data_IF_620591624446
#
_entry.id   IF_620591624446
#
_cell.length_a   1.000
_cell.length_b   1.000
_cell.length_c   1.000
_cell.angle_alpha   90.00
_cell.angle_beta   90.00
_cell.angle_gamma   90.00
#
_symmetry.space_group_name_H-M   'P 1'
#
loop_
_entity.id
_entity.type
_entity.pdbx_description
1 polymer ?
#
# COMPACT_ATOMS: atom_id res chain seq x y z
N UNK A 1 -53.79 49.14 24.51
CA UNK A 1 -53.65 48.78 23.41
C UNK A 1 -51.84 49.00 23.14
N UNK A 2 -51.36 47.95 22.24
CA UNK A 2 -51.12 47.60 21.07
C UNK A 2 -49.37 48.57 20.64
N UNK A 3 -48.55 47.53 20.46
CA UNK A 3 -47.13 47.46 19.51
C UNK A 3 -46.24 48.79 20.10
N UNK A 4 -44.89 48.92 19.72
CA UNK A 4 -44.35 47.30 18.84
C UNK A 4 -42.72 47.75 19.89
N UNK A 5 -42.54 46.50 20.15
CA UNK A 5 -40.73 46.30 20.23
C UNK A 5 -40.36 46.58 19.18
N UNK A 6 -38.93 46.90 19.04
CA UNK A 6 -37.90 47.26 18.16
C UNK A 6 -36.28 46.82 18.71
N UNK A 7 -36.03 45.70 19.04
CA UNK A 7 -35.12 45.16 18.79
C UNK A 7 -34.30 45.64 18.00
N UNK A 8 -33.23 45.94 17.76
CA UNK A 8 -32.64 46.83 16.94
C UNK A 8 -30.87 45.32 17.31
N UNK A 9 -31.54 43.74 17.09
CA UNK A 9 -30.29 43.33 17.11
C UNK A 9 -29.37 43.42 15.70
N UNK A 10 -28.14 43.91 16.38
CA UNK A 10 -26.99 43.76 15.34
C UNK A 10 -26.44 43.03 15.22
N UNK A 11 -27.01 42.34 14.04
CA UNK A 11 -26.87 41.20 13.21
C UNK A 11 -25.24 41.41 13.13
N UNK A 12 -24.12 40.80 13.76
CA UNK A 12 -23.08 40.20 13.92
C UNK A 12 -23.13 39.42 12.39
N UNK A 13 -23.39 39.67 10.79
CA UNK A 13 -23.06 39.20 9.87
C UNK A 13 -21.25 38.88 10.12
N UNK A 14 -21.06 37.82 11.25
CA UNK A 14 -19.68 37.23 10.63
C UNK A 14 -19.88 36.15 9.52
N UNK A 15 -19.65 37.46 7.88
CA UNK A 15 -19.33 36.93 6.70
C UNK A 15 -17.74 36.39 7.13
N UNK A 16 -17.98 34.90 7.54
CA UNK A 16 -17.28 33.72 7.38
C UNK A 16 -16.47 33.92 5.75
N UNK A 17 -15.25 35.20 5.54
CA UNK A 17 -14.89 34.95 4.64
C UNK A 17 -13.59 34.07 5.13
N UNK A 18 -14.21 32.61 4.76
CA UNK A 18 -13.36 31.53 4.41
C UNK A 18 -12.86 31.78 2.76
N UNK A 19 -11.59 32.26 2.92
CA UNK A 19 -11.19 31.94 1.84
C UNK A 19 -10.89 30.24 1.45
N UNK A 20 -11.37 30.39 0.46
CA UNK A 20 -11.18 28.73 0.05
C UNK A 20 -9.64 28.60 0.57
N UNK A 21 -9.98 27.58 1.25
CA UNK A 21 -7.99 26.65 1.52
C UNK A 21 -7.79 27.05 0.17
N UNK A 22 -6.66 27.50 -0.49
CA UNK A 22 -5.95 26.65 -1.49
C UNK A 22 -5.56 25.57 -1.27
N UNK A 23 -5.64 24.95 -1.25
CA UNK A 23 -5.41 23.48 -1.45
C UNK A 23 -3.65 22.95 -1.08
N UNK A 24 -3.17 23.36 0.15
CA UNK A 24 -1.25 23.23 0.24
C UNK A 24 -1.63 22.06 -0.12
N UNK A 25 -1.42 21.80 -1.28
CA UNK A 25 -1.23 20.27 -1.45
C UNK A 25 0.40 20.50 -1.32
N UNK A 26 0.66 18.97 -0.11
CA UNK A 26 1.64 19.22 0.05
C UNK A 26 3.00 18.64 -1.28
N UNK A 27 4.21 18.93 -1.68
CA UNK A 27 4.85 18.85 -2.69
C UNK A 27 5.70 17.68 -2.40
N UNK A 28 5.13 16.59 -2.79
CA UNK A 28 5.73 14.94 -2.31
C UNK A 28 7.65 15.16 -2.30
N UNK A 29 8.01 15.86 -3.32
CA UNK A 29 9.52 16.00 -4.06
C UNK A 29 10.30 16.91 -2.33
N UNK A 30 9.86 17.46 -1.24
CA UNK A 30 10.15 17.66 -0.23
C UNK A 30 10.24 16.77 0.49
N UNK A 31 9.69 15.43 0.43
CA UNK A 31 9.78 13.91 1.42
C UNK A 31 10.52 12.95 0.49
N UNK A 32 10.60 13.22 -0.65
CA UNK A 32 10.63 11.90 -1.07
C UNK A 32 12.16 12.23 -1.80
N UNK A 33 13.28 11.12 -1.84
CA UNK A 33 14.24 11.01 -2.93
C UNK A 33 14.69 10.18 -3.41
N UNK A 34 15.36 10.50 -4.65
CA UNK A 34 15.96 8.63 -5.69
C UNK A 34 17.34 8.17 -5.27
N UNK A 35 17.69 7.51 -5.00
CA UNK A 35 19.24 7.38 -5.13
C UNK A 35 19.56 6.14 -5.88
N UNK A 36 20.85 6.09 -6.02
CA UNK A 36 21.27 4.93 -7.33
C UNK A 36 22.24 4.18 -6.58
N UNK A 37 21.92 3.30 -5.44
CA UNK A 37 23.35 2.21 -4.68
C UNK A 37 23.57 1.67 -6.38
N UNK A 38 24.70 1.12 -6.22
CA UNK A 38 25.59 0.34 -7.15
C UNK A 38 26.28 -0.89 -6.83
N UNK A 39 25.90 -2.22 -7.66
CA UNK A 39 27.14 -3.23 -7.03
C UNK A 39 27.52 -3.60 -8.98
N UNK A 40 28.79 -4.18 -8.56
CA UNK A 40 29.59 -4.92 -9.67
C UNK A 40 29.35 -6.31 -9.54
N UNK A 41 29.01 -6.59 -11.23
CA UNK A 41 28.45 -8.08 -11.44
C UNK A 41 29.32 -8.42 -12.52
N UNK A 42 30.59 -9.03 -12.24
CA UNK A 42 31.15 -9.14 -13.01
C UNK A 42 32.34 -7.98 -12.92
N UNK A 43 32.66 -7.52 -14.22
CA UNK A 43 32.81 -5.89 -14.75
C UNK A 43 32.20 -4.72 -14.99
N UNK A 44 30.81 -5.13 -15.01
CA UNK A 44 29.20 -4.43 -15.57
C UNK A 44 29.26 -3.49 -13.50
N UNK A 45 29.14 -2.41 -13.63
CA UNK A 45 28.78 -1.86 -12.90
C UNK A 45 26.71 -1.74 -12.81
N UNK A 46 25.73 -2.36 -12.29
CA UNK A 46 24.89 -2.29 -12.30
C UNK A 46 24.65 -1.40 -10.99
N UNK A 47 23.39 -0.27 -11.71
CA UNK A 47 22.52 0.54 -10.85
C UNK A 47 21.18 -0.02 -10.85
N UNK A 48 20.62 0.46 -9.08
CA UNK A 48 19.73 0.02 -8.57
C UNK A 48 19.06 1.28 -8.02
N UNK A 49 17.59 1.63 -8.51
CA UNK A 49 16.72 2.85 -8.34
C UNK A 49 16.30 2.21 -7.22
N UNK A 50 16.06 3.36 -6.44
CA UNK A 50 15.75 3.26 -4.88
C UNK A 50 14.91 4.43 -4.90
N UNK A 51 13.68 4.57 -4.51
CA UNK A 51 12.96 5.67 -4.22
C UNK A 51 12.98 5.76 -2.46
N UNK A 52 13.63 6.73 -1.64
CA UNK A 52 13.69 6.62 -0.52
C UNK A 52 12.84 7.84 0.09
N UNK A 53 12.46 7.87 1.45
CA UNK A 53 11.89 9.02 1.73
C UNK A 53 12.72 10.15 2.90
N UNK A 54 12.54 11.10 2.73
CA UNK A 54 13.94 11.75 3.42
C UNK A 54 13.11 12.07 4.73
N UNK A 55 14.64 11.71 5.57
CA UNK A 55 14.45 12.03 6.82
C UNK A 55 14.35 13.42 7.28
N UNK A 56 13.53 14.45 8.12
CA UNK A 56 13.23 15.42 8.42
C UNK A 56 12.62 15.46 9.81
N UNK A 57 12.87 16.39 10.61
CA UNK A 57 12.61 16.91 11.92
C UNK A 57 11.01 17.38 12.12
N UNK A 58 10.11 17.37 11.01
CA UNK A 58 8.89 18.30 10.59
C UNK A 58 7.91 17.39 10.61
N UNK A 59 6.84 17.65 11.66
CA UNK A 59 5.62 16.80 11.83
C UNK A 59 5.35 16.13 10.62
N UNK A 60 5.14 16.43 9.51
CA UNK A 60 5.12 15.50 7.75
C UNK A 60 5.77 14.31 7.56
N UNK A 61 7.27 14.50 7.93
CA UNK A 61 7.77 13.47 7.82
C UNK A 61 8.06 12.52 8.67
N UNK A 62 7.60 12.90 10.23
CA UNK A 62 7.49 12.12 11.05
C UNK A 62 5.75 11.24 10.77
N UNK A 63 5.11 12.03 10.18
CA UNK A 63 4.08 10.48 10.22
C UNK A 63 4.37 10.17 9.21
N UNK A 64 5.03 10.15 7.81
CA UNK A 64 5.29 9.64 6.75
C UNK A 64 6.26 8.34 7.56
N UNK A 65 7.45 8.49 8.32
CA UNK A 65 8.08 7.39 8.73
C UNK A 65 7.54 6.76 9.79
N UNK A 66 6.23 6.61 10.63
CA UNK A 66 5.77 5.85 11.28
C UNK A 66 4.89 4.98 10.61
N UNK A 67 4.50 5.61 9.35
CA UNK A 67 3.68 4.67 8.31
C UNK A 67 4.88 4.31 7.30
N UNK A 68 5.68 4.31 7.31
CA UNK A 68 6.76 4.72 5.97
C UNK A 68 6.50 3.38 4.79
N UNK A 69 6.43 2.35 5.23
CA UNK A 69 5.00 1.13 3.95
C UNK A 69 4.39 1.25 3.27
N UNK A 70 3.54 2.24 3.73
CA UNK A 70 2.50 2.68 3.24
C UNK A 70 2.81 3.36 1.80
N UNK A 71 3.60 4.24 1.70
CA UNK A 71 4.32 5.59 1.04
C UNK A 71 5.57 4.39 0.27
N UNK A 72 6.30 3.64 1.09
CA UNK A 72 6.94 3.01 0.19
C UNK A 72 6.29 2.27 -1.00
N UNK A 73 5.31 1.26 -0.43
CA UNK A 73 3.84 0.99 -1.85
C UNK A 73 3.47 1.95 -2.84
N UNK A 74 3.63 2.99 -2.95
CA UNK A 74 2.92 3.91 -3.81
C UNK A 74 4.00 4.45 -4.56
N UNK A 75 5.13 4.83 -4.07
CA UNK A 75 6.20 4.76 -4.21
C UNK A 75 6.95 3.93 -5.60
N UNK A 76 7.32 2.48 -5.06
CA UNK A 76 7.27 1.51 -5.95
C UNK A 76 6.22 1.03 -7.13
N UNK A 77 5.12 0.92 -6.52
CA UNK A 77 4.24 0.18 -7.43
C UNK A 77 3.36 1.31 -8.43
N UNK A 78 3.24 2.49 -7.85
CA UNK A 78 2.65 3.57 -8.53
C UNK A 78 3.42 4.35 -9.37
N UNK A 79 4.78 4.39 -9.76
CA UNK A 79 5.62 5.33 -10.05
C UNK A 79 6.28 4.05 -11.15
N UNK A 80 6.55 4.66 -12.55
CA UNK A 80 7.02 3.61 -13.56
C UNK A 80 8.45 3.61 -13.52
N UNK A 81 9.22 3.02 -12.68
CA UNK A 81 10.74 3.14 -12.16
C UNK A 81 11.35 1.93 -12.98
N UNK A 82 10.39 1.55 -13.43
CA UNK A 82 11.36 0.26 -14.76
C UNK A 82 11.90 1.30 -16.25
N UNK A 83 10.71 2.44 -16.59
CA UNK A 83 10.35 3.16 -17.54
C UNK A 83 12.57 4.36 -16.79
N UNK A 84 12.22 4.61 -16.16
CA UNK A 84 13.39 5.21 -15.28
C UNK A 84 14.69 4.92 -15.44
N UNK A 85 14.37 3.34 -15.10
CA UNK A 85 15.66 2.48 -14.58
C UNK A 85 16.15 2.57 -16.50
N UNK A 86 15.96 2.25 -17.03
CA UNK A 86 16.13 2.44 -19.09
C UNK A 86 17.19 4.25 -19.41
N UNK A 87 16.86 4.62 -18.38
CA UNK A 87 17.94 6.05 -18.73
C UNK A 87 19.32 5.92 -17.96
N UNK A 88 19.21 5.24 -16.60
CA UNK A 88 20.99 4.84 -16.47
C UNK A 88 22.17 4.43 -17.29
N UNK A 89 23.21 4.91 -17.34
CA UNK A 89 23.76 5.63 -15.88
C UNK A 89 23.38 7.21 -15.87
N UNK A 90 22.72 7.50 -16.51
CA UNK A 90 21.97 9.23 -17.10
C UNK A 90 21.43 9.94 -16.02
N UNK A 91 21.86 9.81 -14.24
CA UNK A 91 21.18 9.93 -12.76
C UNK A 91 20.46 11.84 -12.91
N UNK A 92 21.50 12.73 -13.54
CA UNK A 92 20.49 13.43 -13.22
C UNK A 92 19.10 13.53 -14.32
N UNK A 93 18.98 12.74 -15.55
CA UNK A 93 17.84 12.90 -16.27
C UNK A 93 16.98 11.84 -15.44
N UNK A 94 17.72 10.92 -14.64
CA UNK A 94 16.53 9.97 -14.07
C UNK A 94 15.87 10.75 -13.39
N UNK A 95 16.83 11.83 -12.10
CA UNK A 95 15.76 12.93 -10.95
C UNK A 95 14.85 13.59 -11.60
N UNK A 96 15.68 14.27 -12.72
CA UNK A 96 14.40 15.04 -13.54
C UNK A 96 13.08 14.37 -13.65
N UNK A 97 13.10 12.82 -14.57
CA UNK A 97 11.90 12.45 -14.82
C UNK A 97 11.50 11.69 -13.41
N UNK A 98 12.13 11.38 -12.49
CA UNK A 98 11.29 11.02 -10.82
C UNK A 98 10.56 11.71 -10.65
N UNK A 99 11.06 13.34 -10.65
CA UNK A 99 10.17 14.48 -9.81
C UNK A 99 8.83 14.51 -10.82
N UNK A 100 9.13 14.75 -12.05
CA UNK A 100 8.00 14.81 -13.19
C UNK A 100 6.78 13.47 -12.78
N UNK A 101 7.30 12.21 -12.34
CA UNK A 101 6.16 11.43 -11.89
C UNK A 101 5.96 11.76 -10.65
N UNK A 102 6.88 12.29 -9.52
CA UNK A 102 5.95 12.61 -8.21
C UNK A 102 5.22 13.84 -8.59
N UNK A 103 4.84 14.52 -9.50
CA UNK A 103 4.45 15.60 -9.71
C UNK A 103 2.73 14.79 -10.55
N UNK A 104 2.48 13.75 -10.99
CA UNK A 104 1.35 13.11 -11.51
C UNK A 104 0.42 13.59 -10.47
N UNK A 105 -1.02 14.13 -10.65
CA UNK A 105 -1.93 14.16 -10.48
C UNK A 105 -2.53 12.89 -9.44
N UNK A 106 -2.30 12.23 -10.16
CA UNK A 106 -2.95 10.91 -9.78
C UNK A 106 -2.43 10.38 -8.50
N UNK A 107 -0.92 10.21 -8.58
CA UNK A 107 -0.14 9.80 -7.61
C UNK A 107 -0.17 10.73 -6.63
N UNK A 108 -0.96 11.66 -6.78
CA UNK A 108 -0.46 13.36 -5.91
C UNK A 108 -2.00 12.91 -5.20
N UNK A 109 -2.87 12.43 -5.44
CA UNK A 109 -3.97 12.00 -4.33
C UNK A 109 -3.88 10.85 -4.03
N UNK A 110 -3.07 9.76 -3.98
CA UNK A 110 -3.01 8.77 -3.49
C UNK A 110 -2.04 8.99 -2.45
N UNK A 111 -1.15 9.71 -2.23
CA UNK A 111 0.11 10.11 -1.15
C UNK A 111 -0.45 10.94 -0.70
N UNK A 112 -1.20 11.90 -0.99
CA UNK A 112 -2.30 13.30 -0.09
C UNK A 112 -3.30 12.44 1.07
N UNK A 113 -3.74 11.20 0.03
CA UNK A 113 -4.88 10.69 0.51
C UNK A 113 -4.37 9.74 1.53
N UNK A 114 -3.15 9.14 1.97
CA UNK A 114 -2.65 8.49 3.24
C UNK A 114 -1.84 9.29 4.16
N UNK A 115 -1.80 10.32 3.55
CA UNK A 115 -1.01 11.62 4.47
C UNK A 115 -1.96 12.38 5.41
N UNK A 116 -2.87 12.31 4.52
CA UNK A 116 -4.14 12.99 5.62
C UNK A 116 -5.78 12.63 4.88
N UNK A 117 -5.82 11.75 5.86
CA UNK A 117 -7.05 11.14 5.52
C UNK A 117 -8.31 11.64 6.02
N UNK A 118 -8.92 12.53 5.09
CA UNK A 118 -10.01 13.46 5.61
C UNK A 118 -11.19 12.63 4.90
N UNK A 119 -10.96 11.90 3.76
CA UNK A 119 -12.83 11.25 3.03
C UNK A 119 -11.72 9.68 2.99
N UNK A 120 -13.14 8.56 3.96
CA UNK A 120 -13.22 7.64 3.89
C UNK A 120 -13.41 6.49 2.49
N UNK A 121 -12.37 5.68 1.96
CA UNK A 121 -12.93 4.95 0.73
C UNK A 121 -13.33 3.75 1.49
N UNK A 122 -14.58 2.96 0.86
CA UNK A 122 -15.41 1.95 1.56
C UNK A 122 -14.72 0.85 0.35
N UNK A 123 -14.21 -0.24 0.90
CA UNK A 123 -13.90 -1.85 0.34
C UNK A 123 -14.96 -2.76 1.15
N UNK A 124 -14.84 -3.55 0.86
CA UNK A 124 -15.50 -5.09 1.05
C UNK A 124 -14.17 -5.93 1.73
N UNK A 125 -14.75 -6.78 2.41
CA UNK A 125 -13.88 -7.67 3.34
C UNK A 125 -13.32 -8.36 2.13
N UNK A 126 -14.06 -8.71 1.03
CA UNK A 126 -13.71 -9.68 -0.20
C UNK A 126 -12.45 -9.29 -0.69
N UNK A 127 -12.77 -7.65 -0.97
CA UNK A 127 -11.29 -6.99 -1.69
C UNK A 127 -10.04 -6.84 -0.41
N UNK A 128 -10.29 -6.80 0.67
CA UNK A 128 -8.94 -6.78 1.73
C UNK A 128 -8.56 -8.20 1.78
N UNK A 129 -9.04 -9.40 1.61
CA UNK A 129 -9.05 -10.68 1.91
C UNK A 129 -7.96 -10.75 0.40
N UNK A 130 -8.18 -10.92 -0.68
CA UNK A 130 -7.84 -10.46 -1.80
C UNK A 130 -6.47 -10.12 -2.13
N UNK A 131 -6.49 -8.74 -1.79
CA UNK A 131 -5.42 -7.65 -1.66
C UNK A 131 -4.41 -8.51 -0.46
N UNK A 132 -4.84 -8.96 0.22
CA UNK A 132 -3.79 -9.57 1.35
C UNK A 132 -3.21 -10.88 0.67
N UNK A 133 -3.86 -11.77 0.18
CA UNK A 133 -3.70 -13.19 -0.62
C UNK A 133 -2.28 -12.33 -1.55
N UNK A 134 -2.63 -11.66 -2.59
CA UNK A 134 -1.60 -10.96 -3.33
C UNK A 134 -0.14 -10.77 -2.79
N UNK A 135 -0.05 -10.26 -1.56
CA UNK A 135 1.48 -9.96 -1.16
C UNK A 135 1.90 -11.63 -0.62
N UNK A 136 0.92 -12.87 -0.36
CA UNK A 136 1.38 -14.30 -0.48
C UNK A 136 2.08 -15.03 -1.48
N UNK A 137 2.81 -14.62 -1.98
CA UNK A 137 3.11 -15.18 -3.20
C UNK A 137 4.51 -15.93 -2.88
N UNK A 138 4.17 -17.48 -2.94
CA UNK A 138 5.31 -18.31 -3.21
C UNK A 138 5.86 -18.27 -4.91
N UNK A 139 7.83 -18.36 -4.04
CA UNK A 139 8.78 -17.91 -4.85
C UNK A 139 9.82 -19.04 -5.13
N UNK A 140 10.11 -19.69 -5.64
CA UNK A 140 10.55 -21.09 -6.34
C UNK A 140 11.99 -20.65 -6.91
N UNK A 141 13.06 -20.85 -5.92
CA UNK A 141 14.35 -20.10 -6.10
C UNK A 141 15.15 -21.99 -6.01
N UNK A 142 15.40 -22.50 -6.68
CA UNK A 142 16.14 -24.04 -7.05
C UNK A 142 15.64 -24.99 -6.58
N UNK A 143 14.16 -24.98 -6.63
CA UNK A 143 13.25 -26.39 -6.10
C UNK A 143 13.16 -25.91 -4.16
N UNK A 144 13.16 -24.97 -3.98
CA UNK A 144 12.77 -24.38 -3.05
C UNK A 144 11.87 -23.18 -2.67
N UNK A 145 10.47 -23.28 -2.46
CA UNK A 145 9.74 -22.27 -2.42
C UNK A 145 10.06 -21.21 -0.46
N UNK A 146 9.68 -19.90 -0.93
CA UNK A 146 10.30 -19.35 0.25
C UNK A 146 9.34 -18.17 0.02
N UNK A 147 8.82 -17.97 1.36
CA UNK A 147 8.06 -16.40 1.28
C UNK A 147 8.59 -15.74 1.07
N UNK A 148 8.01 -14.69 -0.41
CA UNK A 148 8.46 -13.05 -0.67
C UNK A 148 7.04 -12.97 -0.53
N UNK A 149 7.30 -11.69 0.43
CA UNK A 149 6.85 -10.42 0.91
C UNK A 149 7.15 -9.50 -0.48
N UNK A 150 6.64 -9.34 -1.39
CA UNK A 150 7.02 -8.35 -3.08
C UNK A 150 6.46 -7.05 -2.95
N UNK A 151 7.02 -5.98 -2.75
CA UNK A 151 6.30 -4.64 -3.76
C UNK A 151 6.79 -4.82 -4.97
N UNK A 152 5.55 -4.74 -5.87
CA UNK A 152 6.18 -4.21 -7.31
C UNK A 152 5.48 -5.42 -7.95
N UNK A 153 5.21 -6.51 -7.61
CA UNK A 153 4.90 -8.23 -8.42
C UNK A 153 3.60 -8.24 -8.16
N UNK A 154 2.87 -8.39 -8.89
CA UNK A 154 1.36 -8.73 -8.60
C UNK A 154 1.31 -10.17 -8.96
N UNK A 155 0.94 -11.08 -8.04
CA UNK A 155 0.59 -12.71 -8.51
C UNK A 155 -0.68 -12.87 -9.15
N UNK A 156 -1.61 -12.59 -9.26
CA UNK A 156 -2.89 -11.88 -10.15
C UNK A 156 -2.91 -10.88 -10.27
N UNK A 157 -3.47 -10.47 -11.14
CA UNK A 157 -4.81 -9.16 -11.28
C UNK A 157 -6.13 -9.94 -11.10
N UNK A 158 -6.95 -9.05 -10.11
CA UNK A 158 -7.77 -9.58 -9.04
C UNK A 158 -9.16 -9.82 -10.07
N UNK A 159 -8.93 -10.81 -11.23
CA UNK A 159 -10.06 -10.45 -12.06
C UNK A 159 -11.35 -9.79 -11.72
N UNK A 160 -11.84 -10.03 -10.61
CA UNK A 160 -13.37 -9.40 -10.16
C UNK A 160 -13.06 -7.76 -9.91
N UNK A 161 -12.15 -7.18 -10.36
CA UNK A 161 -11.87 -6.34 -9.64
C UNK A 161 -10.94 -5.17 -10.51
N UNK A 162 -11.18 -5.49 -11.92
CA UNK A 162 -10.22 -4.92 -12.75
C UNK A 162 -10.48 -3.17 -13.09
N UNK A 163 -11.72 -3.34 -12.63
CA UNK A 163 -12.45 -1.63 -12.74
C UNK A 163 -12.66 -0.84 -11.65
N UNK A 164 -12.00 -1.79 -10.35
CA UNK A 164 -11.85 -0.74 -9.18
C UNK A 164 -10.38 -0.54 -8.70
N UNK A 165 -9.74 1.00 -8.77
CA UNK A 165 -9.31 1.53 -7.66
C UNK A 165 -8.47 0.60 -6.60
N UNK A 166 -7.88 -0.15 -6.31
CA UNK A 166 -7.53 -0.75 -5.00
C UNK A 166 -6.60 -0.23 -4.37
N UNK A 167 -5.61 0.83 -5.03
CA UNK A 167 -4.07 1.68 -4.55
C UNK A 167 -4.03 1.46 -3.02
N UNK A 168 -5.06 2.41 -2.38
CA UNK A 168 -4.92 2.77 -0.97
C UNK A 168 -4.98 1.74 -0.40
N UNK A 169 -5.96 0.79 -0.64
CA UNK A 169 -6.06 -0.52 -0.03
C UNK A 169 -4.94 -1.57 0.06
N UNK A 170 -4.55 -1.29 -0.87
CA UNK A 170 -2.94 -2.24 -1.43
C UNK A 170 -1.93 -1.71 -0.50
N UNK A 171 -1.71 -0.34 -0.28
CA UNK A 171 -0.68 0.37 0.63
C UNK A 171 -0.67 -0.16 1.84
N UNK A 172 -2.66 0.48 2.32
CA UNK A 172 -2.92 -0.05 3.73
C UNK A 172 -2.37 -1.46 4.24
N UNK A 173 -3.03 -2.58 3.29
CA UNK A 173 -2.82 -3.88 3.96
C UNK A 173 -1.59 -4.08 3.58
N UNK A 174 -0.44 -3.79 3.06
CA UNK A 174 1.16 -3.76 2.60
C UNK A 174 2.06 -3.32 3.97
N UNK A 175 1.60 -2.38 4.37
CA UNK A 175 1.59 -1.63 5.77
C UNK A 175 1.72 -2.62 6.83
N UNK A 176 0.21 -3.17 7.03
CA UNK A 176 -0.16 -4.02 7.90
C UNK A 176 0.57 -5.38 8.01
N UNK A 177 0.60 -6.05 6.73
CA UNK A 177 1.12 -7.06 6.31
C UNK A 177 2.56 -7.11 6.94
N UNK A 178 3.43 -6.39 6.48
CA UNK A 178 4.59 -6.15 6.59
C UNK A 178 5.06 -6.10 8.30
N UNK A 179 4.40 -5.41 9.14
CA UNK A 179 4.52 -5.42 10.06
C UNK A 179 4.17 -6.53 11.17
N UNK A 180 3.38 -7.14 10.46
CA UNK A 180 3.15 -8.60 10.90
C UNK A 180 4.28 -9.86 10.72
N UNK A 181 4.66 -9.77 9.64
CA UNK A 181 5.64 -10.42 8.75
C UNK A 181 7.10 -10.33 9.52
N UNK A 182 7.58 -8.66 9.93
CA UNK A 182 8.76 -8.57 9.79
C UNK A 182 9.05 -7.97 11.71
N UNK A 183 7.84 -7.39 12.31
CA UNK A 183 7.84 -6.70 13.04
C UNK A 183 7.04 -7.64 14.89
N UNK A 184 6.41 -8.37 14.39
CA UNK A 184 5.90 -9.31 15.06
C UNK A 184 6.59 -10.92 15.61
N UNK A 185 6.39 -11.17 16.52
CA UNK A 185 6.84 -12.60 17.00
C UNK A 185 5.11 -13.49 16.36
N UNK A 186 4.43 -13.30 16.34
CA UNK A 186 3.58 -13.89 15.84
C UNK A 186 3.63 -14.66 14.54
N UNK A 187 3.96 -15.74 14.56
CA UNK A 187 4.35 -16.78 13.50
C UNK A 187 2.94 -17.67 13.03
N UNK A 188 1.95 -17.30 13.45
CA UNK A 188 0.49 -17.99 12.72
C UNK A 188 0.64 -17.65 11.09
N UNK A 189 0.24 -16.65 11.12
CA UNK A 189 -0.27 -16.64 9.40
C UNK A 189 1.21 -16.63 8.93
N UNK A 190 2.79 -16.78 9.09
CA UNK A 190 3.34 -16.91 8.42
C UNK A 190 3.52 -19.02 8.47
N UNK A 191 3.14 -19.10 9.47
CA UNK A 191 3.21 -21.07 9.69
C UNK A 191 2.26 -21.13 8.64
N UNK A 192 1.18 -20.71 8.56
CA UNK A 192 -0.13 -21.24 7.61
C UNK A 192 0.16 -20.80 6.60
N UNK A 193 0.84 -19.86 6.10
CA UNK A 193 1.27 -19.11 4.84
C UNK A 193 2.44 -20.83 4.46
N UNK A 194 3.34 -20.98 5.29
CA UNK A 194 4.66 -22.49 4.67
C UNK A 194 3.56 -23.48 4.86
N UNK A 195 2.83 -23.82 5.71
CA UNK A 195 2.11 -25.20 5.52
C UNK A 195 1.35 -25.14 4.04
N UNK A 196 0.64 -23.99 3.69
CA UNK A 196 -0.50 -24.19 2.38
C UNK A 196 0.98 -23.61 0.98
N UNK A 197 1.98 -23.50 1.29
CA UNK A 197 2.94 -23.92 0.27
C UNK A 197 3.14 -25.12 -0.02
N UNK A 198 3.56 -26.18 1.17
CA UNK A 198 3.88 -27.44 0.97
C UNK A 198 2.86 -27.93 0.75
N UNK A 199 1.21 -28.21 1.20
CA UNK A 199 0.59 -28.81 0.51
C UNK A 199 0.11 -28.94 -0.73
N UNK A 200 0.33 -27.23 -1.50
CA UNK A 200 0.45 -27.22 -2.87
C UNK A 200 1.51 -27.80 -3.64
N UNK A 201 2.57 -27.74 -3.10
CA UNK A 201 3.61 -28.58 -3.60
C UNK A 201 3.85 -29.58 -3.80
N UNK A 202 3.15 -30.60 -2.70
CA UNK A 202 2.83 -32.09 -2.59
C UNK A 202 1.49 -32.75 -3.72
N UNK A 203 0.70 -31.50 -3.45
CA UNK A 203 -0.45 -31.90 -4.13
C UNK A 203 0.10 -31.58 -5.98
N UNK A 204 0.40 -30.55 -6.28
CA UNK A 204 1.09 -30.69 -7.85
C UNK A 204 2.48 -30.98 -7.87
N UNK A 205 3.05 -32.57 -7.13
CA UNK A 205 4.55 -32.29 -7.11
C UNK A 205 4.23 -33.61 -9.29
N UNK A 206 3.28 -33.95 -9.23
CA UNK A 206 3.64 -35.04 -10.53
C UNK A 206 3.17 -33.66 -11.65
N UNK A 207 2.98 -32.51 -11.57
CA UNK A 207 3.32 -31.51 -13.02
C UNK A 207 4.43 -31.26 -13.45
N UNK A 208 4.46 -30.80 -14.94
CA UNK A 208 5.83 -29.73 -15.42
C UNK A 208 5.90 -28.64 -14.52
N UNK A 209 7.12 -28.38 -14.47
CA UNK A 209 7.99 -27.56 -13.47
C UNK A 209 7.02 -25.75 -13.82
N UNK A 210 6.75 -25.58 -14.90
CA UNK A 210 5.74 -24.47 -15.75
C UNK A 210 4.51 -24.15 -15.00
N UNK A 211 3.60 -25.81 -14.90
CA UNK A 211 2.46 -25.52 -15.21
C UNK A 211 2.41 -25.73 -13.31
N UNK A 212 3.42 -26.42 -12.38
CA UNK A 212 3.72 -26.85 -11.30
C UNK A 212 3.36 -25.13 -10.59
N UNK A 213 4.37 -24.40 -10.90
CA UNK A 213 4.11 -22.89 -10.18
C UNK A 213 3.05 -21.90 -10.36
N UNK A 214 2.99 -21.79 -11.17
CA UNK A 214 1.25 -21.90 -11.69
C UNK A 214 0.09 -22.08 -10.98
N UNK A 215 -0.19 -23.31 -10.76
CA UNK A 215 -1.12 -24.12 -9.74
C UNK A 215 -0.81 -23.79 -8.05
N UNK A 216 0.52 -24.11 -7.61
CA UNK A 216 0.58 -23.55 -6.79
C UNK A 216 0.34 -22.40 -6.23
N UNK A 217 0.80 -21.46 -6.91
CA UNK A 217 0.71 -19.86 -6.66
C UNK A 217 -1.13 -19.37 -6.99
N UNK A 218 -1.66 -20.11 -7.43
CA UNK A 218 -3.32 -19.88 -7.46
C UNK A 218 -3.96 -20.77 -6.24
N UNK A 219 -3.43 -21.86 -5.76
CA UNK A 219 -3.97 -22.62 -4.56
C UNK A 219 -3.38 -22.06 -3.27
N UNK A 220 -2.36 -21.50 -3.04
CA UNK A 220 -1.63 -20.53 -2.28
C UNK A 220 -2.74 -19.65 -1.72
N UNK A 221 -2.84 -18.61 -3.29
CA UNK A 221 -3.76 -17.34 -3.51
C UNK A 221 -5.14 -17.70 -2.79
N UNK A 222 -5.45 -18.82 -3.16
CA UNK A 222 -7.05 -19.10 -2.96
C UNK A 222 -7.35 -19.59 -1.43
N UNK A 223 -6.49 -20.01 -0.70
CA UNK A 223 -6.16 -20.71 0.60
C UNK A 223 -6.22 -19.54 1.50
N UNK A 224 -5.15 -18.33 1.27
CA UNK A 224 -4.70 -17.03 2.17
C UNK A 224 -5.87 -16.10 2.14
N UNK A 225 -6.64 -16.25 1.17
CA UNK A 225 -7.85 -15.53 0.76
C UNK A 225 -9.14 -15.95 2.11
N UNK A 226 -8.91 -17.39 2.47
CA UNK A 226 -9.40 -17.69 3.06
C UNK A 226 -9.33 -17.92 4.85
N UNK A 227 -8.01 -17.32 4.75
CA UNK A 227 -7.05 -17.28 6.04
C UNK A 227 -7.53 -16.42 7.37
N UNK A 228 -8.33 -17.50 8.60
CA UNK A 228 -8.87 -16.45 9.45
C UNK A 228 -7.60 -15.74 10.14
N UNK A 229 -6.87 -16.14 10.56
CA UNK A 229 -5.38 -15.46 11.48
C UNK A 229 -4.98 -14.06 10.75
N UNK A 230 -5.04 -14.21 9.17
CA UNK A 230 -5.02 -13.34 8.59
C UNK A 230 -6.48 -11.89 8.31
N UNK A 231 -7.33 -12.35 8.14
CA UNK A 231 -8.71 -11.90 8.21
C UNK A 231 -8.70 -11.22 9.77
N UNK A 232 -8.32 -11.83 11.00
CA UNK A 232 -8.54 -11.27 12.25
C UNK A 232 -7.35 -10.09 12.54
N UNK A 233 -6.16 -10.72 12.00
CA UNK A 233 -5.03 -9.33 11.85
C UNK A 233 -5.49 -8.40 11.09
N UNK A 234 -6.24 -8.12 10.26
CA UNK A 234 -6.33 -7.33 9.66
C UNK A 234 -7.24 -5.93 10.07
N UNK A 235 -7.90 -7.06 11.06
CA UNK A 235 -9.51 -6.48 11.48
C UNK A 235 -9.38 -5.88 12.62
N UNK A 236 -7.91 -6.52 13.17
CA UNK A 236 -7.19 -5.81 14.69
C UNK A 236 -6.78 -4.49 14.15
N UNK A 237 -5.92 -4.39 13.11
CA UNK A 237 -4.76 -3.12 12.63
C UNK A 237 -5.93 -1.73 12.15
N UNK A 238 -7.05 -2.63 11.22
CA UNK A 238 -7.93 -1.48 10.93
C UNK A 238 -8.37 -1.05 11.87
N UNK A 239 -8.95 -1.29 12.81
CA UNK A 239 -9.59 -0.74 14.26
C UNK A 239 -8.95 0.18 14.85
N UNK A 240 -7.61 -0.83 14.82
CA UNK A 240 -6.58 0.46 15.89
C UNK A 240 -6.08 1.59 14.96
N UNK A 241 -5.90 1.55 13.79
CA UNK A 241 -5.70 2.63 13.34
C UNK A 241 -6.26 3.06 12.45
N UNK A 242 -8.05 3.39 13.01
CA UNK A 242 -8.94 3.76 11.77
C UNK A 242 -8.88 5.32 11.98
N UNK A 243 -8.03 6.34 13.04
CA UNK A 243 -7.90 7.46 12.59
C UNK A 243 -6.86 7.60 11.64
N UNK A 244 -5.67 7.02 11.36
CA UNK A 244 -4.42 7.13 10.22
C UNK A 244 -4.88 6.77 8.91
N UNK A 245 -5.95 6.03 9.07
CA UNK A 245 -5.94 5.03 7.28
C UNK A 245 -6.97 5.93 6.96
N UNK A 246 -7.22 6.16 5.57
CA UNK A 246 -8.31 6.64 4.52
C UNK A 246 -9.24 5.71 4.10
N UNK A 247 -9.40 4.74 4.63
CA UNK A 247 -10.15 3.44 4.39
C UNK A 247 -11.38 3.21 5.34
N UNK A 248 -12.23 2.45 4.94
CA UNK A 248 -13.27 1.49 5.66
C UNK A 248 -13.78 0.22 5.55
N UNK A 249 -13.57 -0.62 6.15
CA UNK A 249 -14.56 -2.26 5.59
C UNK A 249 -15.29 -2.47 5.95
N UNK A 250 -15.92 -2.60 4.95
CA UNK A 250 -17.83 -3.36 5.48
C UNK A 250 -17.70 -5.01 5.46
N UNK A 251 -17.32 -5.19 7.02
CA UNK A 251 -17.21 -6.30 7.42
C UNK A 251 -18.51 -7.96 6.80
N UNK A 252 -18.47 -8.53 6.47
CA UNK A 252 -19.82 -9.51 6.78
C UNK A 252 -19.93 -10.37 7.82
N UNK A 253 -21.33 -9.41 8.39
CA UNK A 253 -21.32 -9.88 10.04
C UNK A 253 -21.43 -11.69 10.13
N UNK A 254 -20.02 -11.94 11.15
CA UNK A 254 -20.31 -12.49 11.98
C UNK A 254 -20.22 -11.79 13.47
N UNK A 255 -21.15 -12.10 13.83
CA UNK A 255 -21.22 -11.47 15.27
C UNK A 255 -19.96 -12.32 16.22
N UNK A 256 -18.96 -11.11 16.90
CA UNK A 256 -18.01 -11.80 17.62
C UNK A 256 -18.85 -12.28 18.44
N UNK A 257 -19.24 -12.93 19.22
CA UNK A 257 -19.35 -13.58 20.27
C UNK A 257 -18.11 -13.67 21.75
#
# INVERSE_FOLDING_TARGET
MKNLLILTGILFAFLSCEKPMKNNQIKIQDYVTISYPNYLDGEKRVYILQPDIIKSDDSITKKIIQHKRRYEYLLYNKLNLDSLRKELPDTIKVSKLFIENLTDLKFQNYFNQILIPNEKITFSEKELMQVAANFCSPENYNGKYSFRFCIGEKNKPVADFSNRDLTILEAIVYDAMAQNFWETDDDKIKNNYIKRVSEAVETYSNLSASDKNSQIKEYVFNEMIQDVDIKNYLQKFISENKMNIPIKIKWLTTPIK
#
